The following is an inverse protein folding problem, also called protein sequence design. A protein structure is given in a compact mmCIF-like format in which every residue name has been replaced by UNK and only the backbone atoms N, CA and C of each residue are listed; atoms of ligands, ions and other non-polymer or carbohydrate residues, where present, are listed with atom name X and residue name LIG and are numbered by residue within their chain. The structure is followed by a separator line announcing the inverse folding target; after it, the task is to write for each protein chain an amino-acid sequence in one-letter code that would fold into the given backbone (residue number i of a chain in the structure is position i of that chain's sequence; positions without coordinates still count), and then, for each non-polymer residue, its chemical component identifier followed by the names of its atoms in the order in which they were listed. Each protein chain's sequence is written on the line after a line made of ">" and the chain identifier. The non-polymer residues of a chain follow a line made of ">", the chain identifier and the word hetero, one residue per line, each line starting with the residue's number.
data_IF_407835335385
#
_entry.id   IF_407835335385
#
_cell.length_a   1.000
_cell.length_b   1.000
_cell.length_c   1.000
_cell.angle_alpha   90.00
_cell.angle_beta   90.00
_cell.angle_gamma   90.00
#
_symmetry.space_group_name_H-M   'P 1'
#
loop_
_entity.id
_entity.type
_entity.pdbx_description
1 polymer ?
#
# COMPACT_ATOMS: atom_id res chain seq x y z
N UNK A 1 -34.36 -28.95 -28.27
CA UNK A 1 -34.65 -28.22 -28.94
C UNK A 1 -33.58 -27.32 -28.87
N UNK A 2 -32.72 -27.63 -30.27
CA UNK A 2 -30.93 -27.30 -30.16
C UNK A 2 -31.02 -26.02 -31.08
N UNK A 3 -30.80 -24.87 -30.36
CA UNK A 3 -30.86 -23.68 -31.49
C UNK A 3 -29.13 -23.49 -31.70
N UNK A 4 -28.44 -23.62 -33.01
CA UNK A 4 -27.42 -23.97 -33.19
C UNK A 4 -27.53 -22.21 -34.21
N UNK A 5 -26.58 -21.39 -33.16
CA UNK A 5 -26.51 -19.83 -33.81
C UNK A 5 -25.40 -19.85 -34.24
N UNK A 6 -24.87 -20.16 -35.99
CA UNK A 6 -23.67 -19.64 -36.53
C UNK A 6 -23.96 -18.35 -36.90
N UNK A 7 -22.73 -17.86 -36.35
CA UNK A 7 -22.16 -16.13 -36.54
C UNK A 7 -21.88 -16.13 -37.80
N UNK A 8 -22.48 -15.19 -38.84
CA UNK A 8 -21.41 -15.34 -39.83
C UNK A 8 -20.77 -14.52 -40.25
N UNK A 9 -18.99 -15.34 -40.59
CA UNK A 9 -18.02 -14.64 -40.24
C UNK A 9 -16.99 -14.13 -41.49
N UNK A 10 -18.34 -13.31 -42.42
CA UNK A 10 -17.57 -12.85 -43.77
C UNK A 10 -18.75 -11.89 -44.32
N UNK A 11 -18.27 -10.28 -43.86
CA UNK A 11 -19.00 -9.53 -44.53
C UNK A 11 -18.31 -9.32 -46.22
N UNK A 12 -18.65 -10.33 -46.68
CA UNK A 12 -18.57 -9.66 -47.96
C UNK A 12 -18.78 -8.36 -48.59
N UNK A 13 -18.30 -7.43 -48.66
CA UNK A 13 -18.58 -6.05 -49.75
C UNK A 13 -18.51 -6.40 -51.24
N UNK A 14 -19.74 -6.64 -51.63
CA UNK A 14 -19.18 -6.56 -53.30
C UNK A 14 -18.34 -5.94 -53.81
N UNK A 15 -17.27 -5.49 -54.85
CA UNK A 15 -16.46 -4.55 -55.30
C UNK A 15 -17.83 -3.79 -56.13
N UNK A 16 -17.98 -2.67 -55.93
CA UNK A 16 -18.88 -2.14 -56.96
C UNK A 16 -18.38 -2.06 -58.33
N UNK A 17 -18.75 -2.36 -59.48
CA UNK A 17 -18.85 -2.36 -60.54
C UNK A 17 -18.54 -1.39 -61.15
N UNK A 18 -17.20 -0.97 -61.97
CA UNK A 18 -16.20 0.21 -62.77
C UNK A 18 -17.45 0.18 -63.79
N UNK A 19 -18.36 0.63 -64.05
CA UNK A 19 -19.28 1.00 -64.69
C UNK A 19 -18.56 2.27 -66.02
N UNK A 20 -17.81 1.99 -66.97
CA UNK A 20 -16.86 3.02 -68.03
C UNK A 20 -17.84 4.08 -68.63
N UNK A 21 -19.08 3.92 -68.15
CA UNK A 21 -20.08 4.88 -68.65
C UNK A 21 -20.84 5.54 -67.56
N UNK A 22 -21.07 6.77 -67.26
CA UNK A 22 -22.08 7.49 -66.64
C UNK A 22 -23.51 6.67 -66.98
N UNK A 23 -24.01 5.94 -66.29
CA UNK A 23 -25.47 5.79 -66.12
C UNK A 23 -26.60 7.31 -67.21
N UNK A 24 -27.55 6.66 -67.52
CA UNK A 24 -28.25 7.77 -67.79
C UNK A 24 -29.22 8.54 -66.84
N UNK A 25 -29.14 7.36 -65.48
CA UNK A 25 -29.32 8.26 -64.66
C UNK A 25 -28.85 9.12 -63.84
N UNK A 26 -26.99 9.30 -63.58
CA UNK A 26 -26.42 9.77 -63.33
C UNK A 26 -26.35 11.28 -64.26
N UNK A 27 -26.38 11.47 -65.14
CA UNK A 27 -26.13 12.37 -66.25
C UNK A 27 -27.35 13.16 -65.90
N UNK A 28 -28.70 12.41 -65.73
CA UNK A 28 -29.88 13.75 -65.44
C UNK A 28 -29.93 14.03 -64.12
N UNK A 29 -29.84 13.21 -63.07
CA UNK A 29 -28.77 13.71 -62.03
C UNK A 29 -28.73 14.74 -61.84
N UNK A 30 -27.00 15.29 -62.43
CA UNK A 30 -26.05 16.22 -62.59
C UNK A 30 -26.77 17.45 -63.54
N UNK A 31 -27.60 16.69 -64.71
CA UNK A 31 -28.18 18.07 -65.45
C UNK A 31 -29.49 18.75 -64.66
N UNK A 32 -29.88 18.16 -63.38
CA UNK A 32 -30.72 18.74 -62.59
C UNK A 32 -30.24 19.90 -61.70
N UNK A 33 -28.63 20.21 -61.65
CA UNK A 33 -28.43 21.01 -60.89
C UNK A 33 -28.36 20.74 -59.29
N UNK A 34 -29.24 19.50 -58.92
CA UNK A 34 -28.78 19.36 -57.50
C UNK A 34 -27.36 18.61 -57.20
N UNK A 35 -26.18 19.82 -57.01
CA UNK A 35 -25.46 19.45 -56.34
C UNK A 35 -25.83 18.72 -54.77
N UNK A 36 -25.39 17.31 -54.79
CA UNK A 36 -25.84 16.41 -53.88
C UNK A 36 -24.80 17.76 -52.50
N UNK A 37 -26.09 18.07 -51.45
CA UNK A 37 -25.48 18.41 -50.08
C UNK A 37 -24.28 18.30 -49.71
N UNK A 38 -22.94 19.39 -49.63
CA UNK A 38 -21.61 19.51 -49.60
C UNK A 38 -21.73 18.25 -48.40
N UNK A 39 -20.97 16.87 -47.78
CA UNK A 39 -20.76 16.33 -47.22
C UNK A 39 -20.77 17.46 -45.67
N UNK A 40 -21.86 16.74 -44.76
CA UNK A 40 -22.18 17.63 -43.90
C UNK A 40 -20.75 17.36 -43.10
N UNK A 41 -20.49 18.23 -42.42
CA UNK A 41 -18.93 18.02 -41.11
C UNK A 41 -19.56 17.21 -40.47
N UNK A 42 -19.03 16.34 -40.53
CA UNK A 42 -19.14 15.13 -39.26
C UNK A 42 -19.36 16.09 -37.95
N UNK A 43 -19.89 15.89 -37.09
CA UNK A 43 -20.36 16.61 -35.47
C UNK A 43 -18.94 16.21 -35.13
N UNK A 44 -17.81 17.13 -35.13
CA UNK A 44 -16.92 16.71 -34.13
C UNK A 44 -16.75 16.06 -32.94
N UNK A 45 -18.39 16.50 -32.21
CA UNK A 45 -18.32 15.41 -31.27
C UNK A 45 -18.22 14.02 -31.64
N UNK A 46 -18.47 13.19 -32.67
CA UNK A 46 -18.28 11.90 -32.85
C UNK A 46 -16.41 11.51 -32.64
N UNK A 47 -15.46 12.58 -33.32
CA UNK A 47 -14.35 12.51 -33.21
C UNK A 47 -14.47 12.82 -31.49
N UNK A 48 -14.57 13.54 -30.96
CA UNK A 48 -14.20 13.52 -29.78
C UNK A 48 -14.32 12.45 -28.50
N UNK A 49 -15.38 12.11 -28.68
CA UNK A 49 -15.81 10.60 -28.42
C UNK A 49 -15.01 9.38 -28.76
N UNK A 50 -14.90 9.70 -29.81
CA UNK A 50 -13.90 8.70 -30.32
C UNK A 50 -11.87 8.80 -29.56
N UNK A 51 -11.54 10.01 -29.85
CA UNK A 51 -11.10 10.26 -29.15
C UNK A 51 -10.88 10.15 -27.41
N UNK A 52 -12.15 10.53 -26.36
CA UNK A 52 -11.86 10.15 -25.44
C UNK A 52 -11.91 8.42 -25.17
N UNK A 53 -12.62 7.76 -25.99
CA UNK A 53 -12.56 5.92 -25.85
C UNK A 53 -10.89 5.72 -26.35
N UNK A 54 -10.28 6.33 -26.71
CA UNK A 54 -8.70 5.74 -27.39
C UNK A 54 -7.76 6.35 -26.22
N UNK A 55 -8.27 7.42 -25.39
CA UNK A 55 -7.70 8.13 -24.27
C UNK A 55 -8.05 7.61 -23.20
N UNK A 56 -9.30 6.97 -23.03
CA UNK A 56 -9.53 5.87 -22.02
C UNK A 56 -8.88 4.58 -21.97
N UNK A 57 -9.14 3.96 -23.08
CA UNK A 57 -7.61 2.91 -23.66
C UNK A 57 -6.58 3.28 -23.33
N UNK A 58 -5.98 4.20 -23.98
CA UNK A 58 -4.42 4.10 -23.56
C UNK A 58 -4.03 4.27 -22.01
N UNK A 59 -5.08 5.21 -21.12
CA UNK A 59 -4.68 5.20 -19.28
C UNK A 59 -4.73 4.03 -18.93
N UNK A 60 -5.84 3.31 -19.44
CA UNK A 60 -6.15 2.06 -18.95
C UNK A 60 -4.83 1.19 -19.41
N UNK A 61 -4.50 1.09 -20.47
CA UNK A 61 -2.71 0.55 -20.81
C UNK A 61 -1.43 1.04 -19.99
N UNK A 62 -1.53 2.26 -19.66
CA UNK A 62 -0.63 3.10 -19.43
C UNK A 62 -0.35 2.32 -17.98
N UNK A 63 -1.82 2.07 -17.03
CA UNK A 63 -1.93 1.74 -15.89
C UNK A 63 -1.74 0.36 -15.89
N UNK A 64 -1.97 -0.66 -16.51
CA UNK A 64 -2.07 -1.94 -16.70
C UNK A 64 -0.21 -2.10 -17.04
N UNK A 65 0.55 -1.06 -17.35
CA UNK A 65 2.17 -1.39 -17.88
C UNK A 65 2.61 -0.84 -16.84
N UNK A 66 2.24 0.38 -16.06
CA UNK A 66 2.62 0.29 -14.64
C UNK A 66 2.70 -0.59 -13.63
N UNK A 67 1.51 -1.21 -13.14
CA UNK A 67 1.75 -2.23 -12.57
C UNK A 67 1.92 -3.11 -12.60
N UNK A 68 2.48 -3.58 -14.39
CA UNK A 68 3.27 -4.72 -14.20
C UNK A 68 4.41 -4.17 -14.15
N UNK A 69 5.19 -3.27 -14.40
CA UNK A 69 6.68 -2.76 -13.79
C UNK A 69 6.77 -2.62 -12.76
N UNK A 70 5.59 -2.39 -11.73
CA UNK A 70 5.57 -2.36 -10.22
C UNK A 70 6.11 -4.07 -9.56
N UNK A 71 5.03 -4.66 -10.46
CA UNK A 71 5.10 -6.47 -9.96
C UNK A 71 6.60 -6.89 -10.61
N UNK A 72 7.12 -6.29 -11.13
CA UNK A 72 8.40 -6.89 -11.80
C UNK A 72 9.45 -6.48 -10.98
N UNK A 73 9.51 -4.85 -10.46
CA UNK A 73 10.54 -4.40 -9.65
C UNK A 73 10.34 -5.30 -8.65
N UNK A 74 9.35 -5.38 -7.87
CA UNK A 74 9.01 -6.26 -6.63
C UNK A 74 9.96 -7.94 -6.42
N UNK A 75 9.44 -8.10 -7.65
CA UNK A 75 10.35 -9.51 -7.65
C UNK A 75 11.95 -9.59 -7.93
N UNK A 76 12.50 -8.41 -8.32
CA UNK A 76 13.73 -8.24 -9.02
C UNK A 76 15.10 -8.60 -8.21
N UNK A 77 14.80 -8.65 -6.76
CA UNK A 77 15.48 -9.37 -5.74
C UNK A 77 15.51 -10.13 -5.87
N UNK A 78 14.82 -11.32 -6.19
CA UNK A 78 14.74 -12.70 -6.35
C UNK A 78 15.58 -13.65 -7.28
N UNK A 79 15.61 -13.13 -8.28
CA UNK A 79 15.91 -13.37 -9.75
C UNK A 79 16.94 -12.63 -10.13
N UNK A 80 17.95 -13.38 -11.21
CA UNK A 80 19.04 -13.07 -11.65
C UNK A 80 20.57 -13.80 -11.26
N UNK A 81 21.49 -13.29 -12.13
CA UNK A 81 22.63 -13.83 -11.05
C UNK A 81 23.10 -13.90 -10.01
N UNK A 82 22.85 -12.93 -9.15
CA UNK A 82 23.30 -12.66 -7.94
C UNK A 82 21.93 -12.70 -6.99
N UNK A 83 20.58 -12.96 -7.24
CA UNK A 83 19.48 -13.08 -6.99
C UNK A 83 19.70 -13.58 -5.36
N UNK A 84 19.04 -12.76 -3.98
CA UNK A 84 18.93 -12.99 -3.05
C UNK A 84 18.01 -14.69 -2.83
N UNK A 85 18.27 -15.31 -1.75
CA UNK A 85 17.96 -16.19 -1.58
C UNK A 85 16.06 -16.08 -0.54
N UNK A 86 15.29 -17.03 -1.42
CA UNK A 86 14.06 -17.01 -0.64
C UNK A 86 14.21 -17.66 1.03
N UNK A 87 13.90 -17.05 1.62
CA UNK A 87 13.99 -17.67 3.53
C UNK A 87 12.30 -18.31 3.28
N UNK A 88 12.60 -19.38 3.94
CA UNK A 88 11.15 -20.71 4.09
C UNK A 88 11.74 -21.31 5.24
N UNK A 89 10.90 -20.36 6.48
CA UNK A 89 11.04 -21.27 7.68
C UNK A 89 10.00 -22.17 7.69
N UNK A 90 10.66 -23.67 7.87
CA UNK A 90 9.31 -24.89 8.19
C UNK A 90 9.15 -25.13 9.70
N UNK A 91 7.81 -25.13 9.92
CA UNK A 91 7.77 -25.26 11.24
C UNK A 91 6.83 -26.21 11.19
N UNK A 92 7.37 -27.66 12.03
CA UNK A 92 6.70 -28.90 12.37
C UNK A 92 5.43 -28.39 13.29
N UNK A 93 4.40 -29.14 13.41
CA UNK A 93 3.07 -28.64 14.30
C UNK A 93 2.84 -29.82 14.76
N UNK A 94 3.38 -31.38 14.27
CA UNK A 94 3.04 -32.15 15.06
C UNK A 94 4.45 -33.03 16.09
N UNK A 95 5.09 -33.85 16.81
CA UNK A 95 5.56 -34.56 17.49
C UNK A 95 6.23 -35.76 16.12
N UNK A 96 5.34 -36.66 15.28
CA UNK A 96 6.28 -36.97 14.08
C UNK A 96 5.89 -36.73 13.28
N UNK A 97 6.19 -35.41 13.13
CA UNK A 97 7.11 -34.41 11.54
C UNK A 97 7.95 -33.72 11.87
N UNK A 98 9.04 -34.37 10.79
CA UNK A 98 10.35 -33.93 10.93
C UNK A 98 10.91 -32.74 9.83
N UNK A 99 11.21 -31.47 10.40
CA UNK A 99 11.28 -29.93 9.58
C UNK A 99 12.20 -30.55 8.19
N UNK A 100 13.59 -31.44 8.43
CA UNK A 100 14.24 -32.01 7.62
C UNK A 100 14.08 -33.00 6.64
N UNK A 101 12.94 -33.58 6.48
CA UNK A 101 12.24 -34.73 5.82
C UNK A 101 10.83 -33.88 5.15
N UNK A 102 10.16 -32.74 5.53
CA UNK A 102 9.37 -31.99 4.78
C UNK A 102 10.79 -31.22 3.54
N UNK A 103 11.21 -30.27 4.06
CA UNK A 103 12.51 -30.06 3.53
C UNK A 103 13.29 -30.70 2.25
N UNK A 104 13.33 -31.89 2.65
CA UNK A 104 14.02 -33.07 1.23
C UNK A 104 13.22 -33.41 0.34
N UNK A 105 11.70 -33.33 1.19
CA UNK A 105 10.40 -33.56 0.00
C UNK A 105 10.23 -32.67 -0.80
N UNK A 106 10.06 -31.02 -0.56
CA UNK A 106 10.32 -30.16 -1.02
C UNK A 106 11.49 -29.93 -2.00
N UNK A 107 12.51 -30.80 -1.71
CA UNK A 107 13.92 -30.38 -2.67
C UNK A 107 13.91 -30.86 -4.22
N UNK A 108 13.55 -32.56 -3.29
CA UNK A 108 13.37 -33.20 -4.62
C UNK A 108 12.36 -33.37 -5.54
N UNK A 109 11.28 -32.43 -5.45
CA UNK A 109 10.15 -31.71 -5.90
C UNK A 109 10.44 -30.82 -6.79
N UNK A 110 11.55 -30.03 -6.48
CA UNK A 110 12.92 -29.10 -7.14
C UNK A 110 13.24 -29.64 -8.34
N UNK A 111 13.39 -30.91 -8.17
CA UNK A 111 14.27 -31.92 -9.51
C UNK A 111 15.59 -31.49 -8.98
N UNK A 112 16.30 -31.24 -7.68
CA UNK A 112 17.72 -31.17 -6.86
C UNK A 112 17.98 -32.18 -6.10
N UNK A 113 18.10 -33.28 -6.37
CA UNK A 113 19.29 -34.63 -5.85
C UNK A 113 20.05 -34.62 -4.29
N UNK A 114 19.59 -34.32 -3.37
CA UNK A 114 20.25 -33.49 -2.00
C UNK A 114 20.31 -34.71 -0.86
N UNK A 115 21.54 -35.38 -1.01
CA UNK A 115 21.23 -36.37 -0.42
C UNK A 115 21.19 -36.54 1.14
N UNK A 116 21.27 -34.98 1.73
CA UNK A 116 21.34 -34.73 2.78
C UNK A 116 20.74 -33.13 3.59
N UNK A 117 19.87 -33.07 4.44
CA UNK A 117 19.87 -31.81 4.88
C UNK A 117 20.33 -31.76 6.37
N UNK A 118 20.65 -30.51 6.79
CA UNK A 118 20.94 -30.26 8.36
C UNK A 118 19.52 -30.61 9.09
N UNK A 119 20.51 -31.19 10.06
CA UNK A 119 18.99 -31.73 11.19
C UNK A 119 17.87 -30.57 11.89
N UNK A 120 19.67 -29.15 11.84
CA UNK A 120 18.79 -27.95 12.10
C UNK A 120 19.64 -26.79 11.33
N UNK A 121 19.19 -25.49 12.16
CA UNK A 121 19.54 -24.65 11.18
C UNK A 121 19.76 -24.01 10.07
N UNK A 122 20.18 -23.49 9.18
CA UNK A 122 19.75 -22.86 7.54
C UNK A 122 20.66 -23.98 6.97
N UNK A 123 20.07 -23.97 5.74
CA UNK A 123 20.05 -24.77 4.07
C UNK A 123 20.14 -23.92 2.90
N UNK A 124 20.60 -23.63 2.44
CA UNK A 124 21.08 -23.26 1.10
C UNK A 124 20.98 -23.90 -0.19
N UNK A 125 19.36 -24.12 -0.87
CA UNK A 125 19.25 -25.26 -2.16
C UNK A 125 19.13 -24.51 -3.34
N UNK A 126 19.95 -23.90 -4.65
CA UNK A 126 19.39 -23.56 -5.79
C UNK A 126 18.68 -24.36 -6.37
N UNK A 127 17.15 -23.64 -7.16
CA UNK A 127 16.33 -23.88 -7.64
C UNK A 127 16.47 -23.91 -9.16
N UNK A 128 17.34 -24.92 -10.08
CA UNK A 128 18.15 -24.31 -11.65
C UNK A 128 16.51 -24.01 -12.70
N UNK A 129 15.62 -24.90 -12.05
CA UNK A 129 14.04 -24.58 -12.97
C UNK A 129 13.83 -23.97 -12.67
N UNK A 130 13.32 -23.34 -11.75
CA UNK A 130 13.17 -21.98 -11.49
C UNK A 130 13.70 -20.30 -11.22
N UNK A 131 14.84 -20.64 -11.63
CA UNK A 131 16.37 -19.35 -11.47
C UNK A 131 16.38 -18.83 -10.09
N UNK A 132 15.84 -19.37 -9.12
CA UNK A 132 15.74 -18.94 -7.94
C UNK A 132 16.53 -19.53 -6.77
N UNK A 133 17.29 -18.95 -5.42
CA UNK A 133 17.88 -19.84 -4.16
C UNK A 133 16.57 -19.59 -3.34
N UNK A 134 16.99 -20.89 -2.88
CA UNK A 134 15.86 -21.15 -1.74
C UNK A 134 16.66 -20.90 -0.26
N UNK A 135 16.86 -20.65 0.62
CA UNK A 135 17.64 -20.86 1.77
C UNK A 135 16.31 -21.54 3.13
N UNK A 136 16.33 -22.46 3.37
CA UNK A 136 15.24 -23.49 4.57
C UNK A 136 15.67 -22.95 5.20
N UNK A 137 15.14 -22.74 6.91
CA UNK A 137 15.55 -22.41 8.03
C UNK A 137 14.77 -24.27 8.87
N UNK A 138 15.64 -24.94 8.93
CA UNK A 138 15.28 -26.04 9.22
C UNK A 138 14.78 -25.97 10.75
N UNK A 139 13.97 -26.05 11.51
CA UNK A 139 13.29 -25.60 12.70
C UNK A 139 13.06 -27.07 14.08
N UNK A 140 13.87 -27.68 14.41
CA UNK A 140 13.45 -28.63 15.65
C UNK A 140 11.34 -28.50 16.42
N UNK A 141 11.08 -29.72 16.72
CA UNK A 141 10.02 -29.78 17.35
C UNK A 141 10.04 -28.95 18.58
N UNK A 142 9.27 -28.31 19.03
CA UNK A 142 8.83 -27.55 20.42
C UNK A 142 9.78 -26.70 20.50
N UNK A 143 10.24 -26.02 19.55
CA UNK A 143 10.94 -24.58 19.90
C UNK A 143 10.38 -23.44 19.94
N UNK A 144 9.84 -22.87 20.46
CA UNK A 144 9.20 -21.64 20.58
C UNK A 144 9.93 -20.07 20.06
N UNK A 145 10.71 -19.87 20.93
CA UNK A 145 11.69 -18.65 20.55
C UNK A 145 12.19 -18.85 19.22
N UNK A 146 12.85 -19.98 19.22
CA UNK A 146 13.93 -20.15 17.55
C UNK A 146 12.73 -19.84 16.90
N UNK A 147 11.55 -20.45 16.88
CA UNK A 147 10.53 -20.67 15.58
C UNK A 147 9.97 -19.22 15.56
N UNK A 148 9.62 -18.47 16.08
CA UNK A 148 9.38 -17.13 16.69
C UNK A 148 10.47 -15.85 15.27
N UNK A 149 11.41 -16.25 15.84
CA UNK A 149 12.55 -15.76 15.18
C UNK A 149 13.09 -15.83 13.86
N UNK A 150 12.64 -17.20 13.67
CA UNK A 150 13.11 -17.77 12.42
C UNK A 150 11.73 -17.06 11.02
N UNK A 151 10.38 -17.07 11.97
CA UNK A 151 8.92 -16.98 11.28
C UNK A 151 9.26 -15.31 10.50
N UNK A 152 9.98 -14.45 11.59
CA UNK A 152 9.89 -13.06 12.00
C UNK A 152 11.03 -12.92 10.57
N UNK A 153 12.32 -13.52 10.19
CA UNK A 153 12.89 -13.36 9.41
C UNK A 153 12.67 -14.30 8.39
N UNK A 154 11.67 -15.05 8.44
CA UNK A 154 11.33 -15.79 6.94
C UNK A 154 10.43 -15.14 5.61
N UNK A 155 10.39 -15.29 4.47
CA UNK A 155 9.56 -15.29 3.36
C UNK A 155 8.52 -15.99 3.14
N UNK A 156 8.69 -16.90 3.83
CA UNK A 156 7.65 -18.16 3.93
C UNK A 156 7.46 -18.85 5.21
N UNK A 157 6.45 -18.94 5.33
CA UNK A 157 6.31 -19.84 6.72
C UNK A 157 5.77 -21.34 5.77
N UNK A 158 6.62 -22.40 6.25
CA UNK A 158 5.94 -23.49 5.98
C UNK A 158 5.59 -24.34 7.32
N UNK A 159 3.87 -24.74 7.37
CA UNK A 159 3.15 -25.54 8.14
C UNK A 159 3.12 -26.81 7.99
N UNK A 160 3.99 -27.63 8.62
CA UNK A 160 4.18 -29.08 8.33
C UNK A 160 2.91 -29.68 9.00
N UNK A 161 2.24 -30.59 8.87
CA UNK A 161 0.90 -30.76 9.61
C UNK A 161 1.46 -32.59 9.51
N UNK A 162 0.86 -33.26 10.33
CA UNK A 162 0.34 -34.64 10.27
C UNK A 162 -0.89 -34.83 9.80
N UNK A 163 -0.93 -35.71 9.08
CA UNK A 163 -2.47 -36.67 9.12
C UNK A 163 -2.91 -37.51 9.84
N UNK A 164 -1.99 -37.97 11.03
CA UNK A 164 -1.95 -39.10 11.63
C UNK A 164 -2.14 -38.84 12.92
N UNK A 165 -1.62 -38.07 13.35
CA UNK A 165 -1.09 -37.30 14.59
C UNK A 165 -1.73 -35.54 14.77
N UNK A 166 -3.07 -35.20 15.45
CA UNK A 166 -3.63 -34.65 15.80
C UNK A 166 -2.38 -33.32 16.36
N UNK A 167 -2.65 -31.87 16.23
CA UNK A 167 -1.87 -30.44 16.32
C UNK A 167 -1.98 -30.21 18.12
N UNK A 168 -0.89 -30.72 18.74
CA UNK A 168 -1.35 -30.74 20.11
C UNK A 168 -1.33 -29.22 20.48
N UNK A 169 -1.65 -29.07 22.11
CA UNK A 169 -2.02 -27.89 22.54
C UNK A 169 -0.94 -27.01 22.57
N UNK A 170 0.53 -27.47 22.22
CA UNK A 170 1.08 -26.74 22.09
C UNK A 170 1.36 -25.96 20.60
N UNK A 171 1.28 -26.76 19.92
CA UNK A 171 0.85 -26.40 18.40
C UNK A 171 0.28 -25.41 18.00
N UNK A 172 -1.16 -25.49 19.02
CA UNK A 172 -2.30 -24.50 19.08
C UNK A 172 -1.56 -22.91 19.41
N UNK A 173 -1.07 -23.12 20.57
CA UNK A 173 -0.38 -21.85 21.03
C UNK A 173 0.78 -21.43 20.42
N UNK A 174 1.52 -22.14 19.41
CA UNK A 174 2.76 -21.55 18.75
C UNK A 174 2.33 -21.15 18.01
N UNK A 175 0.96 -21.01 16.97
CA UNK A 175 0.05 -20.73 16.05
C UNK A 175 -0.59 -19.37 16.38
N UNK A 176 -1.46 -19.58 17.81
CA UNK A 176 -1.57 -18.23 18.29
C UNK A 176 -0.76 -16.72 18.16
N UNK A 177 0.63 -17.59 18.73
CA UNK A 177 1.75 -16.21 19.14
C UNK A 177 1.97 -15.92 17.45
N UNK A 178 2.47 -16.84 16.96
CA UNK A 178 2.82 -16.91 15.58
C UNK A 178 1.52 -15.54 14.66
N UNK A 179 0.47 -16.07 14.80
CA UNK A 179 -0.35 -15.08 14.75
C UNK A 179 -0.53 -13.27 15.01
N UNK A 180 -0.38 -13.96 16.59
CA UNK A 180 -0.42 -12.25 16.66
C UNK A 180 1.18 -11.98 16.98
N UNK A 181 1.97 -11.98 16.37
CA UNK A 181 3.31 -11.57 15.97
C UNK A 181 3.15 -11.12 14.47
N UNK A 182 2.46 -11.70 14.03
CA UNK A 182 2.12 -11.59 12.31
C UNK A 182 2.96 -12.34 11.67
N UNK A 183 4.13 -13.65 12.42
CA UNK A 183 4.78 -14.14 11.94
C UNK A 183 4.28 -15.16 10.84
N UNK A 184 3.09 -15.18 10.43
CA UNK A 184 2.29 -16.36 9.29
C UNK A 184 1.89 -15.57 8.28
N UNK A 185 3.00 -15.00 7.57
CA UNK A 185 2.71 -14.00 6.41
C UNK A 185 3.23 -15.31 4.89
N UNK A 186 2.63 -15.11 3.98
CA UNK A 186 2.96 -16.04 3.08
C UNK A 186 2.83 -17.33 3.35
N UNK A 187 2.08 -17.97 3.80
CA UNK A 187 2.49 -19.59 4.39
C UNK A 187 1.74 -20.59 3.12
N UNK A 188 2.67 -21.65 3.64
CA UNK A 188 2.61 -22.97 2.64
C UNK A 188 2.49 -23.79 3.77
N UNK A 189 0.97 -24.36 3.59
CA UNK A 189 0.46 -25.33 4.33
C UNK A 189 1.01 -26.88 3.59
N UNK A 190 1.73 -27.81 4.22
CA UNK A 190 2.12 -28.99 3.91
C UNK A 190 1.73 -30.14 5.15
N UNK A 191 1.23 -30.86 4.45
CA UNK A 191 1.04 -32.53 5.14
C UNK A 191 2.40 -33.07 4.46
N UNK A 192 3.20 -33.73 5.30
CA UNK A 192 4.47 -34.47 5.87
C UNK A 192 3.65 -35.83 6.54
N UNK A 193 4.24 -37.16 5.66
CA UNK A 193 3.80 -38.51 6.13
C UNK A 193 5.31 -39.51 6.43
N UNK A 194 5.52 -39.66 8.06
CA UNK A 194 6.63 -40.41 8.25
C UNK A 194 6.54 -41.82 7.53
N UNK A 195 5.57 -41.85 7.10
CA UNK A 195 5.30 -43.46 6.19
C UNK A 195 5.46 -43.21 4.45
N UNK A 196 5.28 -41.87 4.30
CA UNK A 196 5.28 -41.53 2.72
C UNK A 196 3.83 -42.25 1.93
N UNK A 197 3.14 -42.66 2.60
CA UNK A 197 1.72 -42.45 2.00
C UNK A 197 0.99 -41.47 1.63
N UNK A 198 0.23 -41.58 0.78
CA UNK A 198 -0.91 -40.69 0.60
C UNK A 198 -1.92 -40.34 1.21
N UNK A 199 -1.97 -38.77 1.49
CA UNK A 199 -3.58 -38.19 2.21
C UNK A 199 -4.79 -38.98 1.84
N UNK A 200 -5.53 -39.34 2.53
CA UNK A 200 -6.97 -39.28 2.15
C UNK A 200 -7.37 -38.04 1.86
N UNK A 201 -8.62 -37.73 1.27
CA UNK A 201 -9.18 -36.22 0.81
C UNK A 201 -9.91 -35.91 1.95
N UNK A 202 -10.84 -36.44 2.98
CA UNK A 202 -11.62 -36.36 3.85
C UNK A 202 -10.42 -35.77 4.88
N UNK A 203 -9.26 -36.21 5.02
CA UNK A 203 -8.53 -35.89 5.90
C UNK A 203 -7.73 -34.39 5.76
N UNK A 204 -7.44 -34.20 4.43
CA UNK A 204 -6.36 -33.12 3.45
C UNK A 204 -7.91 -31.81 3.88
N UNK A 205 -9.31 -32.04 3.62
CA UNK A 205 -10.33 -31.27 4.09
C UNK A 205 -10.38 -30.92 5.53
N UNK A 206 -10.45 -31.66 6.62
CA UNK A 206 -10.47 -31.42 7.72
C UNK A 206 -8.78 -30.52 8.00
N UNK A 207 -7.96 -31.13 7.82
CA UNK A 207 -6.73 -30.36 8.04
C UNK A 207 -6.80 -28.73 7.29
N UNK A 208 -7.52 -28.41 6.33
CA UNK A 208 -7.70 -27.46 5.57
C UNK A 208 -8.33 -26.43 6.43
N UNK A 209 -9.53 -27.22 7.07
CA UNK A 209 -10.48 -26.38 7.68
C UNK A 209 -10.18 -25.63 9.38
N UNK A 210 -9.09 -26.71 9.74
CA UNK A 210 -8.02 -26.44 11.21
C UNK A 210 -7.09 -25.36 10.17
N UNK A 211 -5.97 -24.98 9.51
CA UNK A 211 -5.29 -24.28 9.08
C UNK A 211 -6.05 -23.07 8.72
N UNK A 212 -7.19 -22.75 7.81
CA UNK A 212 -7.96 -21.88 7.58
C UNK A 212 -9.05 -20.79 9.08
N UNK A 213 -8.58 -21.29 10.04
CA UNK A 213 -9.44 -21.03 11.60
C UNK A 213 -7.94 -19.89 11.98
N UNK A 214 -6.40 -20.30 11.69
CA UNK A 214 -5.31 -19.53 12.05
C UNK A 214 -5.30 -18.24 10.70
N UNK A 215 -4.87 -18.94 9.28
CA UNK A 215 -4.87 -18.20 8.32
C UNK A 215 -5.74 -18.37 6.89
N UNK A 216 -6.78 -17.85 7.22
CA UNK A 216 -8.60 -17.50 6.23
C UNK A 216 -7.89 -17.46 4.80
N UNK A 217 -6.75 -17.13 4.51
CA UNK A 217 -6.36 -16.71 3.21
C UNK A 217 -5.86 -18.09 2.72
N UNK A 218 -5.92 -19.29 3.49
CA UNK A 218 -5.12 -20.19 2.80
C UNK A 218 -6.34 -21.16 2.12
N UNK A 219 -6.02 -21.66 1.00
CA UNK A 219 -7.19 -22.10 -0.28
C UNK A 219 -6.59 -23.73 0.18
N UNK A 220 -5.42 -24.39 0.19
CA UNK A 220 -5.42 -25.51 -0.16
C UNK A 220 -3.72 -26.23 1.05
N UNK A 221 -4.02 -27.55 1.40
CA UNK A 221 -3.10 -27.89 1.98
C UNK A 221 -2.49 -29.00 1.11
N UNK A 222 -1.37 -28.72 0.85
CA UNK A 222 -0.45 -29.28 -0.18
C UNK A 222 0.29 -30.96 0.51
N UNK A 223 0.07 -31.94 -0.40
CA UNK A 223 0.24 -33.44 0.63
C UNK A 223 1.84 -33.45 -0.33
N UNK A 224 2.97 -33.52 0.38
CA UNK A 224 4.00 -34.04 -0.10
C UNK A 224 4.59 -35.45 -0.86
N UNK A 225 3.64 -36.34 -0.48
CA UNK A 225 3.47 -37.55 -0.96
C UNK A 225 3.26 -37.91 -2.23
N UNK A 226 2.31 -37.19 -2.81
CA UNK A 226 1.75 -36.71 -3.71
C UNK A 226 2.39 -35.55 -4.81
N UNK A 227 3.52 -36.28 -5.90
CA UNK A 227 4.32 -36.00 -6.57
C UNK A 227 4.11 -34.15 -7.39
N UNK A 228 2.96 -34.41 -7.95
CA UNK A 228 2.06 -33.16 -8.03
C UNK A 228 1.85 -32.10 -7.19
N UNK A 229 1.56 -32.90 -5.66
CA UNK A 229 1.26 -31.42 -4.86
C UNK A 229 2.32 -30.78 -4.53
N UNK A 230 3.48 -31.42 -4.21
CA UNK A 230 5.18 -31.61 -3.78
C UNK A 230 5.37 -30.47 -4.85
N UNK A 231 4.96 -30.65 -6.18
CA UNK A 231 5.74 -29.61 -6.99
C UNK A 231 4.70 -28.72 -7.13
N UNK A 232 3.58 -28.42 -6.77
CA UNK A 232 3.15 -27.27 -6.55
C UNK A 232 3.14 -26.29 -5.33
N UNK A 233 3.92 -27.19 -4.29
CA UNK A 233 4.12 -26.98 -3.07
C UNK A 233 5.30 -25.55 -3.59
N UNK A 234 5.95 -26.77 -3.63
CA UNK A 234 7.73 -26.17 -4.29
C UNK A 234 8.02 -24.70 -5.20
N UNK A 235 6.43 -24.89 -6.28
CA UNK A 235 6.28 -23.26 -7.37
C UNK A 235 5.87 -22.55 -6.24
N UNK A 236 4.84 -22.85 -5.66
CA UNK A 236 4.58 -21.53 -4.55
C UNK A 236 5.43 -20.51 -3.88
N UNK A 237 6.52 -21.52 -3.24
CA UNK A 237 7.99 -20.68 -2.80
C UNK A 237 9.26 -20.17 -3.64
N UNK A 238 8.85 -20.49 -4.85
CA UNK A 238 9.71 -20.10 -6.30
C UNK A 238 9.08 -19.44 -6.56
N UNK A 239 7.94 -19.53 -7.45
CA UNK A 239 7.19 -18.00 -8.02
C UNK A 239 6.47 -17.07 -7.79
N UNK A 240 5.92 -17.42 -6.68
CA UNK A 240 5.14 -16.15 -5.68
C UNK A 240 6.14 -14.89 -5.45
N UNK A 241 5.81 -13.65 -5.45
CA UNK A 241 6.42 -12.46 -5.06
C UNK A 241 6.02 -12.88 -3.40
N UNK A 242 7.11 -12.99 -1.98
CA UNK A 242 6.53 -12.43 -1.05
C UNK A 242 5.71 -11.36 -0.28
N UNK A 243 4.29 -11.12 -0.39
CA UNK A 243 3.54 -9.93 -0.27
C UNK A 243 4.15 -9.43 0.62
N UNK A 244 4.60 -8.13 0.65
CA UNK A 244 4.82 -6.99 1.44
C UNK A 244 4.03 -5.76 1.75
N UNK A 245 2.93 -5.62 1.21
CA UNK A 245 2.08 -4.92 1.23
C UNK A 245 1.39 -4.71 3.10
N UNK A 246 0.21 -4.03 3.29
CA UNK A 246 0.07 -3.85 4.50
C UNK A 246 -0.75 -4.99 5.16
N UNK A 247 -1.42 -6.39 4.67
CA UNK A 247 -1.07 -7.68 5.00
C UNK A 247 -0.01 -8.45 5.47
N UNK A 248 0.75 -7.74 4.93
CA UNK A 248 2.06 -8.63 5.86
C UNK A 248 2.88 -7.78 6.53
N UNK A 249 3.85 -8.28 7.63
CA UNK A 249 5.13 -7.79 8.36
C UNK A 249 5.30 -6.00 8.09
N UNK A 250 4.22 -5.28 8.07
CA UNK A 250 4.84 -3.71 7.78
C UNK A 250 5.80 -3.16 8.87
N UNK A 251 5.95 -4.01 10.42
CA UNK A 251 7.14 -3.38 11.06
C UNK A 251 8.47 -4.22 10.47
N UNK A 252 8.75 -5.03 8.86
CA UNK A 252 9.48 -5.15 8.17
C UNK A 252 10.05 -3.90 7.24
N UNK A 253 8.77 -3.35 7.36
CA UNK A 253 9.01 -2.15 6.22
C UNK A 253 10.14 -1.04 7.12
N UNK A 254 10.75 -0.55 6.44
CA UNK A 254 12.08 0.07 6.70
C UNK A 254 12.64 -0.08 7.92
N UNK A 255 13.20 -1.67 8.35
CA UNK A 255 13.93 -1.69 8.52
C UNK A 255 14.59 -3.24 7.64
N UNK A 256 16.27 -2.57 8.25
CA UNK A 256 16.99 -3.46 8.03
C UNK A 256 17.57 -4.67 8.30
N UNK A 257 17.50 -5.90 7.90
CA UNK A 257 17.69 -7.23 8.64
C UNK A 257 18.58 -8.63 7.83
N UNK A 258 19.09 -9.54 8.81
CA UNK A 258 19.94 -10.07 8.11
C UNK A 258 19.79 -11.52 8.89
N UNK A 259 19.84 -12.48 7.93
CA UNK A 259 20.02 -14.13 8.16
C UNK A 259 21.16 -14.33 8.13
N UNK A 260 21.87 -14.73 9.48
CA UNK A 260 23.36 -14.99 9.42
C UNK A 260 23.47 -16.37 8.70
N UNK A 261 24.27 -16.66 7.97
CA UNK A 261 24.64 -17.98 7.21
C UNK A 261 25.74 -18.60 8.04
N UNK A 262 26.60 -17.69 7.96
CA UNK A 262 28.00 -17.81 9.13
C UNK A 262 28.74 -16.94 10.22
N UNK A 263 28.83 -17.33 10.95
CA UNK A 263 29.25 -16.37 12.44
C UNK A 263 30.55 -16.89 12.80
N UNK A 264 31.66 -15.87 12.56
CA UNK A 264 32.87 -15.69 12.86
C UNK A 264 32.95 -14.99 14.13
N UNK A 265 33.94 -15.09 15.40
CA UNK A 265 34.54 -14.58 16.12
C UNK A 265 35.63 -14.08 15.98
N UNK A 266 36.11 -12.98 15.83
CA UNK A 266 37.65 -12.44 15.93
C UNK A 266 38.29 -12.14 17.27
N UNK A 267 39.61 -12.32 17.28
CA UNK A 267 39.95 -12.31 18.66
C UNK A 267 39.85 -10.35 18.92
N UNK A 268 40.15 -9.94 18.24
CA UNK A 268 39.87 -8.33 18.56
C UNK A 268 38.48 -8.22 19.13
N UNK A 269 37.75 -9.05 19.34
CA UNK A 269 36.45 -8.55 19.99
C UNK A 269 35.14 -8.28 18.97
N UNK A 270 35.48 -8.48 17.36
CA UNK A 270 34.57 -7.78 16.04
C UNK A 270 33.86 -9.50 16.04
N UNK A 271 32.45 -9.62 15.37
CA UNK A 271 31.76 -10.84 15.17
C UNK A 271 31.37 -10.42 13.61
N UNK A 272 31.93 -11.58 13.07
CA UNK A 272 31.85 -11.48 11.19
C UNK A 272 30.49 -12.38 11.10
N UNK A 273 29.35 -11.23 10.83
CA UNK A 273 28.33 -12.11 10.42
C UNK A 273 28.65 -12.25 9.25
N UNK A 274 28.22 -13.28 7.80
CA UNK A 274 27.66 -13.55 6.59
C UNK A 274 27.02 -13.84 6.14
N UNK A 275 25.64 -12.93 5.25
CA UNK A 275 24.26 -13.49 5.17
C UNK A 275 24.18 -12.14 3.83
N UNK A 276 22.90 -12.44 3.63
CA UNK A 276 22.49 -11.52 2.54
C UNK A 276 21.45 -10.57 3.15
N UNK A 277 21.75 -9.28 3.34
CA UNK A 277 21.29 -7.50 3.88
C UNK A 277 20.05 -7.57 3.01
N UNK A 278 18.85 -7.33 3.59
CA UNK A 278 17.53 -6.47 3.45
C UNK A 278 17.29 -5.48 3.85
N UNK A 279 17.68 -4.49 3.19
CA UNK A 279 17.63 -3.27 3.06
C UNK A 279 19.11 -2.89 4.54
N UNK A 280 19.36 -1.49 4.56
CA UNK A 280 20.63 -0.82 5.39
C UNK A 280 20.61 0.42 6.18
N UNK A 281 21.38 0.02 7.39
CA UNK A 281 22.19 0.70 8.23
C UNK A 281 23.08 -0.49 8.85
N UNK A 282 24.33 -0.22 8.27
CA UNK A 282 25.52 -1.67 9.49
C UNK A 282 26.82 -0.92 8.84
N UNK A 283 27.62 -0.86 10.35
CA UNK A 283 28.71 -0.50 10.34
C UNK A 283 30.07 -0.33 8.96
N UNK A 284 29.93 -2.07 8.47
CA UNK A 284 31.10 -2.05 7.21
C UNK A 284 29.96 -3.66 6.77
N UNK A 285 29.94 -3.27 5.04
CA UNK A 285 29.31 -4.26 4.31
C UNK A 285 30.87 -4.65 3.66
N UNK A 286 31.23 -5.79 3.78
CA UNK A 286 31.95 -6.49 3.10
C UNK A 286 31.15 -7.94 2.07
N UNK A 287 31.72 -7.70 0.87
CA UNK A 287 31.56 -8.70 -0.31
C UNK A 287 31.54 -9.67 0.07
N UNK A 288 30.77 -10.87 0.44
CA UNK A 288 30.64 -12.08 0.45
C UNK A 288 30.26 -13.07 -0.42
N UNK A 289 31.39 -13.06 -1.74
CA UNK A 289 30.61 -13.90 -3.11
C UNK A 289 30.59 -15.29 -2.56
N UNK A 290 29.28 -15.68 -3.60
CA UNK A 290 29.02 -17.22 -2.45
C UNK A 290 29.68 -18.16 -3.64
N UNK A 291 30.59 -19.54 -3.17
CA UNK A 291 31.37 -20.26 -4.08
C UNK A 291 29.86 -20.75 -4.99
N UNK A 292 30.20 -20.53 -6.01
CA UNK A 292 29.03 -21.68 -6.97
C UNK A 292 29.72 -23.00 -7.72
N UNK A 293 29.30 -23.99 -7.76
CA UNK A 293 29.98 -25.02 -8.38
C UNK A 293 30.19 -24.74 -9.68
N UNK A 294 31.54 -24.84 -10.06
CA UNK A 294 31.79 -24.57 -11.38
C UNK A 294 31.23 -25.66 -12.48
N UNK A 295 30.56 -25.61 -13.37
CA UNK A 295 29.42 -26.52 -14.10
C UNK A 295 31.12 -26.63 -15.42
N UNK A 296 31.93 -27.67 -14.90
CA UNK A 296 33.23 -27.34 -16.12
C UNK A 296 32.40 -27.64 -18.00
N UNK A 297 32.13 -26.63 -18.30
CA UNK A 297 32.23 -26.57 -19.68
C UNK A 297 33.42 -25.38 -20.10
N UNK A 298 33.97 -25.98 -20.75
CA UNK A 298 35.29 -25.42 -21.77
C UNK A 298 34.94 -24.37 -22.56
N UNK A 299 34.57 -23.05 -21.64
CA UNK A 299 34.35 -21.57 -22.67
C UNK A 299 34.88 -20.70 -21.29
N UNK A 300 36.69 -20.56 -21.71
CA UNK A 300 37.17 -19.27 -21.06
C UNK A 300 36.70 -18.32 -21.25
N UNK A 301 35.32 -18.13 -20.44
CA UNK A 301 34.77 -16.37 -20.38
C UNK A 301 35.91 -16.47 -19.00
N UNK A 302 36.46 -15.12 -18.73
CA UNK A 302 37.44 -14.70 -17.58
C UNK A 302 36.28 -14.27 -16.41
N UNK A 303 35.87 -15.14 -16.04
CA UNK A 303 35.14 -15.40 -14.70
C UNK A 303 36.46 -14.72 -13.47
N UNK A 304 36.34 -13.94 -13.21
CA UNK A 304 37.34 -13.57 -11.92
C UNK A 304 37.08 -14.11 -10.90
N UNK A 305 37.09 -15.27 -10.32
CA UNK A 305 36.94 -15.70 -9.49
C UNK A 305 36.92 -14.85 -7.88
N UNK A 306 35.73 -14.28 -7.66
CA UNK A 306 35.90 -13.37 -6.63
C UNK A 306 36.22 -14.08 -4.94
N UNK A 307 37.67 -13.74 -5.08
CA UNK A 307 38.08 -14.15 -3.53
C UNK A 307 38.76 -13.26 -3.27
N UNK A 308 38.35 -11.66 -3.25
CA UNK A 308 38.76 -10.77 -3.05
C UNK A 308 37.73 -10.00 -2.24
N UNK A 309 37.91 -10.20 -0.83
CA UNK A 309 36.83 -9.75 0.01
C UNK A 309 36.51 -8.18 -0.27
N UNK A 310 35.90 -7.72 -1.15
CA UNK A 310 35.65 -6.11 -1.36
C UNK A 310 34.71 -4.97 -0.43
N UNK A 311 35.14 -4.51 -0.26
CA UNK A 311 34.77 -3.34 0.76
C UNK A 311 33.05 -2.37 -0.22
N UNK A 312 32.37 -3.09 0.27
CA UNK A 312 31.24 -2.61 -0.37
C UNK A 312 30.57 -1.07 0.02
N UNK A 313 30.83 -0.87 1.60
CA UNK A 313 30.35 0.23 2.00
C UNK A 313 30.90 0.12 3.52
N UNK A 314 31.41 1.19 4.05
CA UNK A 314 31.96 1.80 5.37
C UNK A 314 31.22 2.71 5.66
N UNK A 315 30.89 2.70 7.06
CA UNK A 315 30.35 3.85 8.08
C UNK A 315 31.25 5.11 7.87
N UNK A 316 30.69 6.42 7.42
CA UNK A 316 31.43 7.53 8.05
C UNK A 316 31.16 8.04 9.47
N UNK A 317 32.15 8.06 10.22
CA UNK A 317 31.87 8.23 11.71
C UNK A 317 31.44 9.77 11.65
N UNK A 318 31.17 10.65 11.57
CA UNK A 318 30.70 11.88 10.90
C UNK A 318 29.35 12.06 11.31
N UNK A 319 28.62 11.09 10.29
CA UNK A 319 27.21 11.04 10.08
C UNK A 319 26.79 9.86 10.50
N UNK A 320 27.48 9.25 11.62
CA UNK A 320 26.80 7.88 12.27
C UNK A 320 26.23 8.43 13.77
N UNK A 321 24.64 7.34 13.56
CA UNK A 321 23.86 7.42 14.79
C UNK A 321 24.88 6.76 15.77
N UNK A 322 24.54 7.52 17.31
CA UNK A 322 24.94 7.27 18.59
C UNK A 322 24.76 5.60 18.37
N UNK A 323 26.10 4.74 18.56
CA UNK A 323 25.79 3.72 19.62
C UNK A 323 25.12 3.02 21.06
N UNK A 324 25.05 4.23 21.27
CA UNK A 324 24.56 4.22 22.54
C UNK A 324 22.97 4.43 23.18
N UNK A 325 22.50 2.78 23.22
CA UNK A 325 21.29 2.22 22.89
C UNK A 325 20.44 2.31 24.12
N UNK A 326 21.30 2.77 25.10
CA UNK A 326 20.63 3.40 26.86
C UNK A 326 20.48 4.33 26.94
N UNK A 327 19.55 5.28 26.95
CA UNK A 327 19.75 6.72 27.74
C UNK A 327 19.92 6.74 28.78
N UNK A 328 21.24 7.68 29.29
CA UNK A 328 20.94 7.60 31.12
C UNK A 328 20.07 8.55 31.46
N UNK A 329 19.20 7.89 32.42
CA UNK A 329 18.33 9.00 32.96
C UNK A 329 18.78 10.24 33.40
N UNK A 330 18.01 11.10 32.90
CA UNK A 330 18.17 12.92 33.14
C UNK A 330 18.04 12.69 34.34
N UNK A 331 18.82 12.84 35.46
CA UNK A 331 18.27 13.10 36.60
C UNK A 331 17.49 14.63 36.95
N UNK A 332 17.66 15.34 36.16
CA UNK A 332 17.27 16.67 36.03
C UNK A 332 15.82 16.93 35.27
N UNK A 333 15.61 15.81 34.17
CA UNK A 333 14.01 15.94 33.42
C UNK A 333 12.72 15.61 34.31
N UNK A 334 13.49 15.24 35.79
CA UNK A 334 11.98 14.32 37.02
C UNK A 334 11.68 15.91 37.15
N UNK A 335 12.60 16.58 37.27
CA UNK A 335 11.76 18.47 38.12
C UNK A 335 10.64 18.62 36.51
N UNK A 336 10.30 18.24 35.66
CA UNK A 336 9.55 18.18 34.84
C UNK A 336 7.83 17.64 35.27
N UNK A 337 7.53 17.49 36.49
CA UNK A 337 6.27 17.56 36.88
C UNK A 337 5.05 17.84 36.00
N UNK A 338 4.42 17.50 35.93
CA UNK A 338 2.59 17.52 35.15
C UNK A 338 2.68 18.86 36.07
N UNK A 339 2.09 20.47 36.36
CA UNK A 339 1.74 21.33 37.22
C UNK A 339 1.11 20.60 38.27
N UNK A 340 1.63 20.63 39.81
CA UNK A 340 0.76 20.29 40.82
C UNK A 340 -0.73 20.32 40.84
N UNK A 341 -1.32 19.49 41.43
CA UNK A 341 -2.48 19.92 41.53
C UNK A 341 -3.16 21.00 42.17
N UNK A 342 -1.70 21.89 43.13
CA UNK A 342 -2.33 23.19 43.51
C UNK A 342 -1.82 24.11 42.95
N UNK A 343 -0.48 24.19 41.99
CA UNK A 343 -0.02 25.15 40.96
C UNK A 343 -1.47 24.85 39.96
N UNK A 344 -1.93 23.81 39.61
CA UNK A 344 -3.45 23.86 38.46
C UNK A 344 -4.00 24.38 39.58
N UNK A 345 -5.08 24.23 40.44
CA UNK A 345 -5.81 25.13 40.91
C UNK A 345 -5.12 26.77 41.60
N UNK A 346 -4.19 26.91 41.47
CA UNK A 346 -3.83 28.36 41.60
C UNK A 346 -3.75 28.94 40.64
N UNK A 347 -3.29 28.75 39.66
CA UNK A 347 -3.67 28.51 37.55
C UNK A 347 -4.73 28.87 37.64
N UNK A 348 -6.38 28.23 37.89
CA UNK A 348 -7.46 28.16 38.04
C UNK A 348 -8.27 29.65 38.65
N UNK A 349 -7.14 29.39 40.13
CA UNK A 349 -7.64 30.51 40.76
C UNK A 349 -7.26 32.27 40.34
N UNK A 350 -6.29 32.17 40.01
CA UNK A 350 -5.53 33.23 39.00
C UNK A 350 -6.23 33.82 37.75
N UNK A 351 -6.72 32.70 36.76
CA UNK A 351 -7.67 32.74 35.91
C UNK A 351 -9.26 33.58 36.67
N UNK A 352 -9.44 32.42 37.79
CA UNK A 352 -10.72 33.33 37.76
C UNK A 352 -10.54 35.01 38.33
N UNK A 353 -9.48 35.08 39.27
CA UNK A 353 -9.26 36.31 39.69
C UNK A 353 -9.34 37.26 38.76
N UNK A 354 -8.70 37.03 37.33
CA UNK A 354 -8.00 37.66 36.13
C UNK A 354 -9.87 38.29 35.67
N UNK A 355 -10.53 37.28 35.45
CA UNK A 355 -11.78 37.29 35.00
C UNK A 355 -12.95 37.79 35.90
N UNK A 356 -13.04 38.29 37.44
CA UNK A 356 -12.96 39.01 38.42
C UNK A 356 -12.47 40.32 38.11
N UNK A 357 -11.36 40.95 37.97
CA UNK A 357 -10.55 41.68 38.22
C UNK A 357 -10.42 42.52 37.03
N UNK A 358 -10.55 42.21 35.84
CA UNK A 358 -10.79 42.33 34.45
C UNK A 358 -12.15 43.14 34.09
N UNK A 359 -12.40 44.83 34.03
CA UNK A 359 -13.37 45.53 33.43
C UNK A 359 -14.64 45.30 34.20
N UNK A 360 -15.21 46.47 35.09
CA UNK A 360 -16.54 46.57 35.41
C UNK A 360 -17.66 45.77 34.02
N UNK A 361 -18.15 45.30 34.15
CA UNK A 361 -18.97 44.56 33.00
C UNK A 361 -19.92 45.88 32.48
N UNK A 362 -19.47 46.55 31.50
CA UNK A 362 -20.18 47.32 30.87
C UNK A 362 -21.30 46.53 30.20
N UNK A 363 -22.36 46.83 30.75
CA UNK A 363 -23.85 46.18 30.54
C UNK A 363 -23.96 46.42 29.19
N UNK A 364 -23.94 45.27 28.52
CA UNK A 364 -23.91 45.13 26.93
C UNK A 364 -25.11 46.38 26.26
N UNK A 365 -25.03 47.46 25.54
CA UNK A 365 -26.23 47.94 25.29
C UNK A 365 -27.16 47.13 24.17
N UNK A 366 -28.11 46.52 24.80
CA UNK A 366 -28.93 45.73 24.09
C UNK A 366 -29.05 45.74 22.65
N UNK A 367 -28.52 45.40 21.55
CA UNK A 367 -28.39 45.75 20.04
C UNK A 367 -29.67 45.37 19.82
N UNK A 368 -31.09 46.46 18.92
CA UNK A 368 -31.76 45.66 18.75
C UNK A 368 -31.74 44.93 17.14
N UNK A 369 -31.33 43.87 17.26
CA UNK A 369 -31.60 42.50 16.25
C UNK A 369 -33.07 42.09 15.78
N UNK A 370 -33.17 41.75 13.78
CA UNK A 370 -34.80 41.46 13.63
C UNK A 370 -35.18 40.39 14.91
N UNK A 371 -36.57 40.34 14.66
CA UNK A 371 -36.94 39.67 15.45
C UNK A 371 -36.89 38.21 14.67
N UNK A 372 -36.33 36.97 16.18
CA UNK A 372 -35.92 35.66 14.95
C UNK A 372 -34.70 35.30 14.89
N UNK A 373 -33.81 36.04 15.52
CA UNK A 373 -32.43 36.23 15.35
C UNK A 373 -31.85 35.22 16.97
N UNK A 374 -30.68 33.91 16.69
CA UNK A 374 -30.54 33.29 17.90
C UNK A 374 -29.61 34.48 18.69
N UNK A 375 -29.62 34.02 19.62
CA UNK A 375 -28.00 34.62 20.99
C UNK A 375 -26.86 34.38 20.01
N UNK A 376 -26.59 33.25 19.45
CA UNK A 376 -25.65 32.98 18.61
C UNK A 376 -25.31 33.43 17.37
N UNK A 377 -26.29 33.67 16.60
CA UNK A 377 -26.51 34.54 15.07
C UNK A 377 -25.95 35.95 15.52
N UNK A 378 -27.01 36.88 16.51
CA UNK A 378 -26.46 38.02 16.95
C UNK A 378 -24.73 38.11 17.34
N UNK A 379 -23.90 37.15 18.14
CA UNK A 379 -22.62 37.23 18.36
C UNK A 379 -21.93 37.48 17.35
N UNK A 380 -22.33 37.37 15.78
CA UNK A 380 -21.56 37.55 14.74
C UNK A 380 -21.58 38.46 13.95
N UNK A 381 -22.61 39.29 13.94
CA UNK A 381 -23.14 40.31 13.10
C UNK A 381 -21.52 41.74 13.82
N UNK A 382 -20.91 41.79 12.95
CA UNK A 382 -19.71 42.36 13.28
C UNK A 382 -19.96 43.99 12.69
N UNK A 383 -20.12 45.21 13.64
CA UNK A 383 -20.03 46.53 13.00
C UNK A 383 -18.84 46.50 12.59
N UNK A 384 -18.59 46.89 10.99
CA UNK A 384 -17.79 48.12 10.91
C UNK A 384 -17.85 49.43 10.87
N UNK A 385 -18.21 50.01 12.19
CA UNK A 385 -18.25 51.17 12.46
C UNK A 385 -17.43 51.28 14.22
N UNK A 386 -16.23 50.76 14.07
CA UNK A 386 -14.98 51.24 15.04
C UNK A 386 -14.06 51.64 14.07
N UNK A 387 -14.55 52.12 12.89
CA UNK A 387 -13.93 53.35 11.88
C UNK A 387 -13.40 54.18 12.94
N UNK A 388 -12.45 54.70 13.62
CA UNK A 388 -11.10 55.89 14.03
C UNK A 388 -11.23 56.43 13.56
N UNK A 389 -12.43 57.81 12.75
CA UNK A 389 -11.98 58.58 11.95
C UNK A 389 -12.59 59.88 12.84
N UNK A 390 -11.00 60.19 13.72
CA UNK A 390 -10.34 61.22 14.55
C UNK A 390 -10.07 62.42 13.49
N UNK A 391 -11.61 63.59 12.90
CA UNK A 391 -10.85 64.52 12.00
C UNK A 391 -12.53 65.21 12.82
N UNK A 392 -12.02 66.19 13.16
CA UNK A 392 -12.46 67.62 13.54
C UNK A 392 -12.59 68.56 12.15
N UNK A 393 -13.70 69.18 11.83
CA UNK A 393 -13.79 70.20 11.06
C UNK A 393 -15.25 70.82 10.78
N UNK A 394 -15.08 71.71 11.59
CA UNK A 394 -16.89 72.64 11.76
C UNK A 394 -17.73 73.12 10.46
N UNK A 395 -18.85 73.33 10.53
CA UNK A 395 -19.00 74.66 9.52
C UNK A 395 -20.45 74.00 8.27
N UNK A 396 -21.47 74.01 9.03
CA UNK A 396 -23.01 74.62 8.69
C UNK A 396 -23.61 75.05 7.71
N UNK A 397 -24.99 74.19 7.02
CA UNK A 397 -25.57 74.75 5.90
C UNK A 397 -26.79 73.95 6.07
N UNK A 398 -28.55 74.85 6.53
CA UNK A 398 -29.57 74.55 6.03
C UNK A 398 -29.85 74.12 4.91
N UNK A 399 -31.35 73.04 4.95
CA UNK A 399 -32.70 73.57 4.26
C UNK A 399 -33.44 72.44 4.46
N UNK A 400 -34.33 72.51 5.24
CA UNK A 400 -35.91 71.88 4.69
C UNK A 400 -36.27 70.96 3.32
N UNK A 401 -37.28 69.63 3.91
CA UNK A 401 -38.55 69.67 3.56
C UNK A 401 -38.85 67.94 4.36
N UNK A 402 -40.06 67.91 5.20
CA UNK A 402 -41.54 67.93 5.08
C UNK A 402 -41.86 67.16 4.74
N UNK A 403 -42.97 66.45 5.47
CA UNK A 403 -44.27 65.67 5.06
C UNK A 403 -44.37 63.74 5.50
N UNK A 404 -45.12 64.06 7.02
CA UNK A 404 -45.96 63.35 7.21
C UNK A 404 -46.15 61.93 7.80
N UNK A 405 -46.97 61.76 8.87
CA UNK A 405 -47.79 60.85 9.65
C UNK A 405 -48.88 60.28 9.51
N UNK A 406 -49.23 59.11 9.13
CA UNK A 406 -50.41 58.73 9.38
C UNK A 406 -50.71 57.34 10.10
N UNK A 407 -51.64 57.12 10.97
CA UNK A 407 -51.41 55.58 11.46
C UNK A 407 -52.36 54.47 11.55
N UNK A 408 -52.03 53.38 11.89
CA UNK A 408 -53.21 52.76 13.03
C UNK A 408 -54.14 51.04 12.12
N UNK A 409 -54.30 50.64 13.43
CA UNK A 409 -55.06 49.33 13.44
C UNK A 409 -54.23 48.20 13.68
N UNK A 410 -54.47 47.51 14.63
CA UNK A 410 -55.30 46.54 15.50
C UNK A 410 -55.40 45.75 15.03
N UNK A 411 -55.85 44.45 15.57
CA UNK A 411 -56.18 43.65 16.90
C UNK A 411 -55.82 41.97 16.70
N UNK A 412 -55.18 41.75 18.42
CA UNK A 412 -55.43 40.49 18.41
C UNK A 412 -54.42 38.95 17.81
N UNK A 413 -53.96 38.57 19.17
CA UNK A 413 -54.59 36.75 19.70
C UNK A 413 -55.02 35.75 18.73
N UNK A 414 -54.39 34.52 18.87
CA UNK A 414 -54.04 33.65 19.98
C UNK A 414 -53.30 32.75 19.38
N UNK A 415 -52.15 32.30 20.58
CA UNK A 415 -52.39 31.14 21.27
C UNK A 415 -52.58 29.92 20.35
N UNK A 416 -51.78 28.75 20.86
CA UNK A 416 -51.96 27.07 20.51
C UNK A 416 -50.87 26.43 19.24
N UNK A 417 -50.32 25.07 19.50
CA UNK A 417 -50.10 24.86 20.88
C UNK A 417 -49.05 23.60 20.59
N UNK A 418 -48.23 23.05 21.12
CA UNK A 418 -47.41 22.10 21.17
C UNK A 418 -47.72 20.67 20.74
N UNK A 419 -46.63 20.20 19.95
CA UNK A 419 -46.65 18.95 19.96
C UNK A 419 -45.24 18.23 19.71
N UNK A 420 -44.59 17.75 20.83
CA UNK A 420 -43.82 16.51 21.20
C UNK A 420 -44.12 15.36 20.84
N UNK A 421 -43.11 14.89 19.50
CA UNK A 421 -43.06 13.20 19.81
C UNK A 421 -41.80 12.61 19.84
N UNK A 422 -41.29 12.23 20.64
CA UNK A 422 -39.79 11.57 20.79
C UNK A 422 -39.71 10.04 20.54
N UNK A 423 -38.23 9.69 19.87
CA UNK A 423 -38.27 7.89 20.29
C UNK A 423 -38.66 7.24 19.36
N UNK A 424 -37.68 6.45 18.57
CA UNK A 424 -36.72 5.78 18.90
C UNK A 424 -36.30 4.96 17.84
N UNK A 425 -34.84 4.61 17.70
CA UNK A 425 -34.47 3.35 17.01
C UNK A 425 -34.69 2.53 15.86
N UNK A 426 -33.52 1.97 14.97
CA UNK A 426 -32.84 1.17 14.22
C UNK A 426 -33.22 0.59 12.76
N UNK A 427 -32.41 1.48 12.19
CA UNK A 427 -31.33 -0.12 11.42
C UNK A 427 -31.66 0.19 9.71
N UNK A 428 -30.38 -0.10 9.89
CA UNK A 428 -29.74 -0.53 7.91
C UNK A 428 -30.59 -0.06 6.72
N UNK A 429 -29.51 0.34 6.34
CA UNK A 429 -29.09 -0.11 4.66
C UNK A 429 -28.31 0.58 4.14
N UNK A 430 -27.36 -0.09 3.10
CA UNK A 430 -26.30 0.50 1.97
C UNK A 430 -26.81 1.48 0.89
N UNK A 431 -26.52 2.45 0.37
CA UNK A 431 -26.19 2.72 -0.80
C UNK A 431 -25.27 4.20 -1.35
N UNK A 432 -24.50 3.98 -1.71
CA UNK A 432 -24.42 4.65 -3.31
C UNK A 432 -24.38 6.36 -3.29
N UNK A 433 -23.09 7.35 -2.75
CA UNK A 433 -23.46 8.57 -3.01
C UNK A 433 -22.79 8.93 -4.68
N UNK A 434 -23.99 8.92 -5.37
CA UNK A 434 -23.51 9.83 -6.54
C UNK A 434 -23.89 11.68 -6.37
N UNK A 435 -23.12 12.19 -6.63
CA UNK A 435 -23.41 13.69 -7.04
C UNK A 435 -22.85 14.76 -7.09
N UNK A 436 -21.81 14.94 -8.04
CA UNK A 436 -21.74 16.08 -8.16
C UNK A 436 -21.78 17.32 -7.22
N UNK A 437 -20.52 17.92 -7.01
CA UNK A 437 -20.46 19.72 -6.55
C UNK A 437 -19.59 20.01 -8.08
N UNK A 438 -20.61 21.47 -8.44
CA UNK A 438 -20.07 21.94 -9.68
C UNK A 438 -20.83 22.84 -8.49
N UNK A 439 -19.73 24.06 -8.47
CA UNK A 439 -19.50 25.58 -8.57
C UNK A 439 -18.51 25.97 -7.43
N UNK A 440 -17.57 27.23 -8.36
CA UNK A 440 -16.59 27.90 -7.51
C UNK A 440 -15.05 27.18 -7.39
N UNK A 441 -14.75 26.86 -8.88
CA UNK A 441 -13.38 27.14 -8.28
C UNK A 441 -12.86 27.52 -9.81
N UNK A 442 -12.05 29.05 -9.67
CA UNK A 442 -11.32 29.77 -10.67
C UNK A 442 -10.59 28.80 -11.46
N UNK A 443 -10.72 28.31 -12.72
CA UNK A 443 -9.92 27.57 -13.22
C UNK A 443 -8.75 28.51 -14.20
N UNK A 444 -7.22 28.18 -13.12
CA UNK A 444 -5.89 28.57 -14.03
C UNK A 444 -6.15 28.35 -15.83
N UNK A 445 -6.67 28.67 -16.29
CA UNK A 445 -5.84 27.88 -17.66
C UNK A 445 -4.21 27.77 -17.95
N UNK A 446 -3.30 26.16 -17.56
CA UNK A 446 -2.39 26.31 -18.37
C UNK A 446 -2.33 26.02 -19.46
N UNK A 447 -1.81 26.93 -20.53
CA UNK A 447 -1.30 27.17 -21.76
C UNK A 447 0.01 25.72 -21.68
N UNK A 448 0.11 24.99 -22.23
CA UNK A 448 0.99 24.33 -22.93
C UNK A 448 1.53 24.76 -23.36
N UNK A 449 3.13 25.43 -23.41
CA UNK A 449 4.16 26.33 -23.95
C UNK A 449 4.62 25.29 -25.02
N UNK A 450 4.70 25.51 -26.65
CA UNK A 450 4.80 24.76 -27.54
C UNK A 450 6.70 24.46 -27.27
N UNK A 451 6.69 23.30 -27.72
CA UNK A 451 7.84 22.27 -27.66
C UNK A 451 9.04 22.87 -27.52
N UNK A 452 9.15 23.71 -28.78
CA UNK A 452 10.64 24.28 -29.02
C UNK A 452 10.91 25.35 -28.46
N UNK A 453 10.02 26.26 -27.28
CA UNK A 453 10.11 26.51 -26.01
C UNK A 453 10.49 26.24 -24.68
N UNK A 454 10.10 25.17 -24.40
CA UNK A 454 10.54 24.55 -23.43
C UNK A 454 11.89 23.61 -23.66
N UNK A 455 12.55 23.18 -24.49
CA UNK A 455 13.62 22.87 -25.10
C UNK A 455 14.70 23.84 -24.48
N UNK A 456 14.58 25.56 -25.02
CA UNK A 456 15.19 26.84 -24.68
C UNK A 456 15.29 26.75 -23.16
N UNK A 457 14.48 27.07 -22.26
CA UNK A 457 14.81 26.55 -21.13
C UNK A 457 15.35 25.99 -20.34
N UNK A 458 15.38 24.55 -20.81
CA UNK A 458 16.37 23.73 -20.50
C UNK A 458 17.49 23.59 -20.57
N UNK A 459 18.25 24.52 -21.77
CA UNK A 459 19.63 24.81 -22.34
C UNK A 459 20.36 26.03 -21.19
N UNK A 460 19.60 26.49 -20.51
CA UNK A 460 19.99 27.70 -19.94
C UNK A 460 20.50 27.09 -18.53
N UNK A 461 22.62 27.08 -18.72
CA UNK A 461 23.19 27.35 -17.22
C UNK A 461 23.18 28.06 -16.60
N UNK A 462 22.69 27.59 -15.39
CA UNK A 462 22.47 28.00 -14.38
C UNK A 462 24.27 28.36 -13.80
N UNK A 463 24.19 30.01 -13.92
CA UNK A 463 26.14 30.28 -12.83
C UNK A 463 25.89 30.76 -12.02
N UNK A 464 26.46 29.75 -11.06
CA UNK A 464 26.65 29.73 -9.82
C UNK A 464 27.93 30.50 -9.94
N UNK A 465 27.87 32.02 -9.42
CA UNK A 465 28.87 32.56 -8.95
C UNK A 465 29.57 32.57 -7.57
N UNK A 466 29.97 31.86 -7.25
CA UNK A 466 30.97 31.62 -5.81
C UNK A 466 31.91 33.26 -5.73
N UNK A 467 31.16 34.01 -4.99
CA UNK A 467 32.38 35.18 -4.08
C UNK A 467 33.36 34.65 -3.25
N UNK A 468 34.43 35.21 -3.52
CA UNK A 468 36.05 34.88 -2.40
C UNK A 468 35.53 36.14 -1.11
#
# INVERSE_FOLDING_TARGET
>A
MSGHHHRPTLKQQNKPFKSKHASKGSLKAAAKGRVGNSPKVQPAASVAIAQTKLNRKNAAKQNQLKKRAELADEGKIFHGSNAAPRIVAVVPLSPDVSSQQTALQIVKALGVDAPSAPESGTWIVEAPRFRTTLQFVILPYRQLYSTLDATHAADYTVLSLSPVTEVDNWGERLLRVLQSQGGLHNVVSTVSHPDGSRTQPTVQKSLLSFVQYFVPTQNKVFDLAAESDARNAARALCEGVPRTGPASASWRDGRSWVVAENVDWEENGELKITGVIRDFQISKILAAPRPRALKHSTEVTMDVAPTDITILAERQSSDADSLTSTNRPDEMANEQTWPTAEELAEGEAREAKALTMSVPAKKSKIKRVPRGTSTYQAAWIVDDADDEDDYDEDGNGNDDADMEAKPNAEEDQENEEEDMVELDEEAEDDQAMSVTNSKAGKSVAFEDMDVEEEARQCVSPIKITCHD
#
